data_IF_566563604895
#
_entry.id   IF_566563604895
#
_cell.length_a   1.000
_cell.length_b   1.000
_cell.length_c   1.000
_cell.angle_alpha   90.00
_cell.angle_beta   90.00
_cell.angle_gamma   90.00
#
_symmetry.space_group_name_H-M   'P 1'
#
loop_
_entity.id
_entity.type
_entity.pdbx_description
1 polymer ?
#
# COMPACT_ATOMS: atom_id res chain seq x y z
N UNK A 1 18.63 12.87 19.59
CA UNK A 1 18.02 11.88 18.46
C UNK A 1 16.59 12.10 18.56
N UNK A 2 15.81 12.60 17.56
CA UNK A 2 14.50 12.88 17.83
C UNK A 2 14.00 11.69 16.49
N UNK A 3 12.85 10.88 17.07
CA UNK A 3 12.58 9.91 16.23
C UNK A 3 10.91 10.51 15.83
N UNK A 4 10.50 10.82 14.84
CA UNK A 4 9.12 10.69 14.72
C UNK A 4 8.41 9.46 14.17
N UNK A 5 7.27 8.99 14.84
CA UNK A 5 7.02 7.72 14.71
C UNK A 5 5.41 8.14 14.16
N UNK A 6 5.03 7.70 12.37
CA UNK A 6 3.71 7.85 12.30
C UNK A 6 2.51 6.94 13.08
N UNK A 7 2.50 5.90 13.54
CA UNK A 7 1.41 5.32 13.99
C UNK A 7 1.86 4.88 15.34
N UNK A 8 0.93 4.83 16.62
CA UNK A 8 0.85 4.27 18.06
C UNK A 8 1.79 3.07 18.14
N UNK A 9 1.49 2.07 17.04
CA UNK A 9 1.37 0.59 16.79
C UNK A 9 2.87 0.64 16.81
N UNK A 10 3.71 0.96 16.31
CA UNK A 10 5.19 0.99 16.33
C UNK A 10 5.89 1.42 17.41
N UNK A 11 5.31 2.16 18.33
CA UNK A 11 6.05 2.79 19.36
C UNK A 11 5.64 1.63 20.73
N UNK A 12 4.61 0.96 20.49
CA UNK A 12 4.74 -0.62 21.52
C UNK A 12 5.64 -1.46 21.10
N UNK A 13 5.93 -1.31 20.05
CA UNK A 13 7.47 -2.60 19.87
C UNK A 13 8.67 -2.44 19.06
N UNK A 14 8.41 -1.11 18.82
CA UNK A 14 10.01 -0.73 18.04
C UNK A 14 11.06 0.39 19.34
N UNK A 15 10.34 1.40 20.14
CA UNK A 15 10.58 2.16 21.07
C UNK A 15 11.39 1.21 22.09
N UNK A 16 10.49 0.01 22.83
CA UNK A 16 11.83 -0.54 23.78
C UNK A 16 12.89 -1.25 23.21
N UNK A 17 12.47 -1.89 21.89
CA UNK A 17 13.74 -2.36 21.14
C UNK A 17 14.93 -1.20 20.75
N UNK A 18 14.65 -0.19 20.41
CA UNK A 18 15.37 0.59 20.05
C UNK A 18 16.34 1.14 21.01
N UNK A 19 15.86 1.50 22.14
CA UNK A 19 16.38 1.80 23.54
C UNK A 19 17.24 0.70 24.43
N UNK A 20 16.72 -0.72 24.17
CA UNK A 20 18.00 -1.93 24.18
C UNK A 20 19.23 -1.91 23.32
N UNK A 21 19.29 -1.47 22.15
CA UNK A 21 20.16 -1.49 20.80
C UNK A 21 20.79 -0.45 21.31
N UNK A 22 20.45 0.50 21.52
CA UNK A 22 21.20 1.99 21.76
C UNK A 22 20.94 2.70 23.16
N UNK A 23 21.51 1.94 24.18
CA UNK A 23 21.07 2.20 25.53
C UNK A 23 21.92 3.67 26.01
N UNK A 24 22.70 3.73 25.34
CA UNK A 24 24.00 5.33 25.64
C UNK A 24 23.16 6.41 24.73
N UNK A 25 21.98 6.69 24.27
CA UNK A 25 21.85 6.98 23.02
C UNK A 25 20.30 7.89 23.62
N UNK A 26 20.64 9.53 24.10
CA UNK A 26 19.18 9.69 23.97
C UNK A 26 18.31 10.08 23.13
N UNK A 27 17.28 9.26 22.58
CA UNK A 27 16.71 9.60 22.24
C UNK A 27 14.84 9.73 22.17
N UNK A 28 14.51 10.91 21.71
CA UNK A 28 13.36 11.43 21.83
C UNK A 28 12.29 10.69 20.62
N UNK A 29 10.87 10.19 20.92
CA UNK A 29 10.23 9.83 20.31
C UNK A 29 8.77 10.76 20.43
N UNK A 30 8.78 11.06 19.06
CA UNK A 30 7.54 11.82 18.82
C UNK A 30 6.33 11.17 17.93
N UNK A 31 5.10 11.10 18.56
CA UNK A 31 3.97 10.62 18.58
C UNK A 31 3.17 11.12 16.93
N UNK A 32 3.05 10.90 15.95
CA UNK A 32 2.08 11.43 15.27
C UNK A 32 0.65 10.08 14.78
N UNK A 33 0.21 10.70 14.41
CA UNK A 33 -1.54 10.18 14.37
C UNK A 33 -1.82 9.87 12.32
N UNK A 34 -0.63 10.46 11.88
CA UNK A 34 -1.24 11.14 10.43
C UNK A 34 0.06 11.86 9.60
N UNK A 35 0.37 12.31 8.31
CA UNK A 35 1.03 12.79 7.81
C UNK A 35 0.93 14.61 7.66
N UNK A 36 -0.31 14.58 8.11
CA UNK A 36 -0.48 15.92 8.54
C UNK A 36 0.12 16.63 10.43
N UNK A 37 -0.10 15.87 10.98
CA UNK A 37 0.94 15.85 12.06
C UNK A 37 2.49 16.04 11.91
N UNK A 38 3.12 15.66 10.63
CA UNK A 38 4.49 15.62 10.73
C UNK A 38 4.84 17.13 10.26
N UNK A 39 3.46 17.88 8.72
CA UNK A 39 4.21 18.76 8.83
C UNK A 39 3.52 20.06 9.94
N UNK A 40 2.98 20.12 10.49
CA UNK A 40 2.08 20.70 11.98
C UNK A 40 3.74 21.08 12.53
N UNK A 41 4.29 19.71 12.73
CA UNK A 41 5.41 19.55 13.40
C UNK A 41 6.43 20.54 12.91
N UNK A 42 6.71 20.35 11.54
CA UNK A 42 7.56 21.34 10.48
C UNK A 42 7.30 22.69 10.75
N UNK A 43 5.79 23.05 10.85
CA UNK A 43 5.26 24.81 10.28
C UNK A 43 5.55 25.17 11.86
N UNK A 44 5.82 24.52 13.28
CA UNK A 44 5.86 25.12 14.60
C UNK A 44 7.01 24.68 15.53
N UNK A 45 8.29 24.14 14.47
CA UNK A 45 9.33 24.20 15.18
C UNK A 45 10.84 24.85 13.86
N UNK A 46 10.20 25.10 12.42
CA UNK A 46 10.54 24.97 11.37
C UNK A 46 11.93 24.57 10.97
N UNK A 47 12.11 23.19 11.62
CA UNK A 47 13.16 21.69 11.40
C UNK A 47 12.17 20.37 11.27
N UNK A 48 12.75 19.57 10.73
CA UNK A 48 12.26 17.76 10.83
C UNK A 48 12.66 17.57 12.18
N UNK A 49 12.26 16.21 12.65
CA UNK A 49 12.67 15.11 13.36
C UNK A 49 13.94 14.41 12.60
N UNK A 50 15.22 14.40 13.52
CA UNK A 50 16.08 13.86 13.09
C UNK A 50 16.17 12.44 11.51
N UNK A 51 14.87 11.67 12.30
CA UNK A 51 14.49 10.51 11.61
C UNK A 51 12.85 10.51 11.63
N UNK A 52 12.12 9.86 10.09
CA UNK A 52 10.80 10.54 10.10
C UNK A 52 10.50 9.28 9.98
N UNK A 53 9.17 8.49 10.09
CA UNK A 53 8.58 7.17 9.40
C UNK A 53 7.21 7.74 8.93
N UNK A 54 6.78 7.80 7.76
CA UNK A 54 5.22 7.76 7.28
C UNK A 54 4.62 6.10 6.84
N UNK A 55 3.76 6.32 6.33
CA UNK A 55 2.46 5.07 6.24
C UNK A 55 2.85 4.88 4.75
N UNK A 56 2.45 6.06 4.18
CA UNK A 56 2.29 6.56 2.72
C UNK A 56 3.27 7.00 2.14
N UNK A 57 3.71 6.90 0.78
CA UNK A 57 4.79 8.00 0.29
C UNK A 57 3.72 8.71 -0.94
N UNK A 58 3.63 9.59 -0.91
CA UNK A 58 2.68 10.62 -1.76
C UNK A 58 3.86 11.09 -2.83
N UNK A 59 3.56 11.31 -4.16
CA UNK A 59 4.83 11.62 -4.93
C UNK A 59 4.65 13.72 -4.89
N UNK A 60 3.77 13.99 -4.39
CA UNK A 60 3.31 15.63 -4.12
C UNK A 60 3.99 15.89 -2.54
N UNK A 61 3.35 15.09 -1.83
CA UNK A 61 4.29 15.43 -0.01
C UNK A 61 5.45 15.41 -0.17
N UNK A 62 6.03 14.20 -0.86
CA UNK A 62 7.98 13.73 -1.23
C UNK A 62 8.49 15.08 -1.53
N UNK A 63 7.88 15.73 -2.68
CA UNK A 63 8.68 16.96 -3.51
C UNK A 63 8.99 17.96 -2.45
N UNK A 64 7.62 18.10 -1.31
CA UNK A 64 8.46 19.63 -0.29
C UNK A 64 9.30 18.71 0.76
N UNK A 65 9.27 17.72 0.98
CA UNK A 65 10.42 17.23 2.16
C UNK A 65 11.78 17.22 1.47
N UNK A 66 12.23 16.67 -0.21
CA UNK A 66 12.99 16.03 -0.65
C UNK A 66 14.04 16.94 -0.03
N UNK A 67 14.54 18.16 -0.05
CA UNK A 67 15.38 18.91 -0.01
C UNK A 67 15.97 18.79 1.64
N UNK A 68 15.15 17.95 2.12
CA UNK A 68 16.00 18.06 3.48
C UNK A 68 15.73 16.37 4.29
N UNK A 69 15.63 16.04 2.80
CA UNK A 69 16.03 14.43 3.22
C UNK A 69 17.44 13.77 2.94
N UNK A 70 17.96 13.27 3.65
CA UNK A 70 19.43 12.38 3.11
C UNK A 70 18.93 10.99 1.97
N UNK A 71 19.69 11.48 0.90
CA UNK A 71 20.44 10.06 0.07
C UNK A 71 20.58 9.04 0.97
N UNK A 72 20.06 8.35 0.43
CA UNK A 72 20.87 6.37 0.97
C UNK A 72 21.53 5.58 0.02
N UNK A 73 21.96 6.24 -1.10
CA UNK A 73 22.81 5.22 -2.62
C UNK A 73 23.12 4.83 -1.59
N UNK A 74 24.67 5.72 -1.35
CA UNK A 74 26.16 5.67 -0.59
C UNK A 74 26.08 5.11 0.04
N UNK A 75 24.65 4.45 1.30
CA UNK A 75 25.18 3.82 2.59
C UNK A 75 25.07 2.16 2.19
N UNK A 76 25.63 1.17 3.18
CA UNK A 76 25.32 -0.34 3.49
C UNK A 76 24.00 -0.42 3.34
N UNK A 77 22.93 0.14 3.89
CA UNK A 77 21.73 0.06 4.49
C UNK A 77 21.03 -0.75 3.45
N UNK A 78 20.93 0.30 1.99
CA UNK A 78 20.61 -0.09 0.52
C UNK A 78 21.05 -1.67 0.31
N UNK A 79 22.10 -1.98 0.40
CA UNK A 79 22.24 -3.67 -0.14
C UNK A 79 21.81 -4.71 0.88
N UNK A 80 20.77 -4.51 1.77
CA UNK A 80 20.37 -5.37 2.99
C UNK A 80 19.14 -5.15 2.06
N UNK A 81 18.66 -4.44 1.32
CA UNK A 81 17.22 -4.19 0.71
C UNK A 81 16.81 -5.16 -0.67
N UNK A 82 16.14 -5.88 -1.41
CA UNK A 82 15.44 -6.12 -2.57
C UNK A 82 15.68 -4.73 -3.58
N UNK A 83 15.85 -4.97 -4.65
CA UNK A 83 16.35 -3.76 -5.47
C UNK A 83 14.79 -3.19 -6.36
N UNK A 84 13.86 -3.91 -6.53
CA UNK A 84 12.23 -3.97 -6.33
C UNK A 84 11.63 -2.91 -5.89
N UNK A 85 12.14 -3.13 -4.39
CA UNK A 85 11.67 -2.67 -3.13
C UNK A 85 11.64 -1.21 -3.21
N UNK A 86 13.42 -0.69 -3.36
CA UNK A 86 14.14 0.37 -3.64
C UNK A 86 13.73 0.98 -4.66
N UNK A 87 13.23 0.70 -6.08
CA UNK A 87 13.12 1.66 -6.71
C UNK A 87 12.23 2.24 -7.03
N UNK A 88 11.02 1.73 -5.96
CA UNK A 88 9.95 3.01 -5.88
C UNK A 88 9.95 3.76 -4.83
N UNK A 89 10.98 4.03 -4.28
CA UNK A 89 11.31 4.98 -3.52
C UNK A 89 12.72 5.67 -4.48
N UNK A 90 12.89 5.75 -5.44
CA UNK A 90 13.66 6.75 -5.95
C UNK A 90 12.98 8.25 -6.24
N UNK A 91 13.68 8.78 -6.32
CA UNK A 91 13.59 10.32 -7.07
C UNK A 91 14.00 10.65 -8.66
N UNK A 92 13.71 11.36 -9.04
CA UNK A 92 13.72 12.18 -10.44
C UNK A 92 15.12 12.17 -10.37
N UNK A 93 16.29 12.41 -9.67
CA UNK A 93 17.59 12.45 -9.88
C UNK A 93 18.50 10.93 -9.36
N UNK A 94 17.22 9.01 -9.29
CA UNK A 94 17.38 8.46 -9.12
C UNK A 94 18.25 8.18 -7.10
N UNK A 95 18.21 9.28 -6.50
CA UNK A 95 18.49 9.19 -5.24
C UNK A 95 17.26 8.20 -4.38
N UNK A 96 17.59 7.74 -3.03
CA UNK A 96 16.95 6.67 -2.18
C UNK A 96 16.84 7.50 -0.96
N UNK A 97 15.96 8.50 -0.91
CA UNK A 97 15.80 9.04 0.28
C UNK A 97 14.47 8.53 1.12
N UNK A 98 13.89 7.27 0.57
CA UNK A 98 13.15 6.72 1.67
C UNK A 98 13.55 5.15 1.71
N UNK A 99 13.35 4.55 2.67
CA UNK A 99 13.54 2.99 3.41
C UNK A 99 12.39 2.50 3.82
N UNK A 100 11.98 1.34 3.08
CA UNK A 100 10.75 0.51 3.77
C UNK A 100 11.42 -0.13 5.04
N UNK A 101 10.29 0.51 5.67
CA UNK A 101 10.80 -0.29 6.98
C UNK A 101 9.56 -2.03 7.20
N UNK A 102 8.54 -1.96 6.66
CA UNK A 102 7.80 -2.91 6.08
C UNK A 102 6.84 -2.94 5.22
N UNK A 103 5.95 -4.27 4.54
CA UNK A 103 5.30 -4.16 3.52
C UNK A 103 3.50 -4.95 3.82
N UNK A 104 3.15 -4.26 3.59
CA UNK A 104 1.39 -4.70 3.37
C UNK A 104 1.00 -5.58 2.36
N UNK A 105 0.90 -6.88 2.48
CA UNK A 105 0.16 -7.47 0.98
C UNK A 105 -0.87 -7.48 0.93
N UNK A 106 -1.27 -6.87 0.25
CA UNK A 106 -2.80 -7.03 -0.34
C UNK A 106 -3.27 -8.02 -0.99
N UNK A 107 -3.86 -9.32 -0.17
CA UNK A 107 -4.25 -10.39 -0.44
C UNK A 107 -5.30 -11.02 -0.32
N UNK A 108 -6.08 -12.05 -1.02
CA UNK A 108 -7.42 -12.79 -0.62
C UNK A 108 -7.04 -13.75 0.49
N UNK A 109 -7.39 -14.23 1.48
CA UNK A 109 -7.45 -14.26 3.26
C UNK A 109 -8.51 -15.47 2.70
N UNK A 110 -8.66 -16.88 3.04
CA UNK A 110 -9.50 -17.67 2.75
C UNK A 110 -9.58 -18.56 3.96
N UNK A 111 -10.82 -18.80 4.22
CA UNK A 111 -11.37 -19.54 5.54
C UNK A 111 -11.34 -21.19 5.24
N UNK A 112 -10.64 -21.53 5.72
CA UNK A 112 -9.76 -22.92 5.01
C UNK A 112 -10.47 -23.83 5.86
N UNK A 113 -11.32 -23.48 6.73
CA UNK A 113 -12.20 -24.97 7.48
C UNK A 113 -13.58 -24.64 6.98
N UNK A 114 -14.08 -23.62 6.24
CA UNK A 114 -15.07 -23.47 5.33
C UNK A 114 -14.82 -24.50 3.51
N UNK A 115 -13.68 -23.97 3.31
CA UNK A 115 -13.01 -24.97 2.20
C UNK A 115 -13.15 -26.58 2.66
N UNK A 116 -12.44 -27.15 3.90
CA UNK A 116 -12.33 -27.87 4.07
C UNK A 116 -13.79 -29.11 4.30
N UNK A 117 -14.70 -28.06 5.11
CA UNK A 117 -16.38 -28.36 5.39
C UNK A 117 -17.07 -29.13 4.14
N UNK A 118 -16.41 -28.39 2.90
CA UNK A 118 -18.02 -28.47 1.78
C UNK A 118 -16.68 -29.09 0.82
N UNK A 119 -15.40 -29.41 1.01
CA UNK A 119 -14.85 -30.48 -0.20
C UNK A 119 -14.06 -29.70 -1.04
N UNK A 120 -14.23 -28.14 -0.74
CA UNK A 120 -14.28 -27.17 -2.15
C UNK A 120 -12.21 -27.52 -2.15
N UNK A 121 -11.59 -27.13 -3.46
CA UNK A 121 -10.53 -26.85 -3.40
C UNK A 121 -9.87 -25.50 -3.56
N UNK A 122 -8.90 -24.64 -2.46
CA UNK A 122 -8.53 -23.77 -2.37
C UNK A 122 -7.92 -23.56 -3.39
N UNK A 123 -7.89 -22.61 -3.97
CA UNK A 123 -8.29 -22.18 -5.73
C UNK A 123 -6.95 -21.36 -5.92
N UNK A 124 -5.54 -21.77 -6.93
CA UNK A 124 -4.84 -21.51 -7.47
C UNK A 124 -4.66 -20.20 -8.78
N UNK A 125 -5.78 -20.17 -9.36
CA UNK A 125 -5.69 -19.52 -10.29
C UNK A 125 -7.45 -18.95 -10.45
N UNK A 126 -7.08 -17.50 -11.23
CA UNK A 126 -8.99 -17.00 -11.49
C UNK A 126 -9.80 -18.04 -11.81
N UNK A 127 -9.93 -18.84 -12.55
CA UNK A 127 -10.61 -19.90 -12.73
C UNK A 127 -11.49 -20.75 -11.97
N UNK A 128 -10.36 -21.41 -11.22
CA UNK A 128 -10.89 -21.84 -10.13
C UNK A 128 -11.15 -20.92 -8.84
N UNK A 129 -10.98 -20.09 -8.43
CA UNK A 129 -12.08 -19.02 -7.22
C UNK A 129 -13.14 -18.91 -8.11
N UNK A 130 -13.58 -18.49 -9.40
CA UNK A 130 -14.88 -18.50 -9.56
C UNK A 130 -15.59 -19.68 -9.45
N UNK A 131 -15.07 -20.79 -9.50
CA UNK A 131 -15.61 -22.06 -9.48
C UNK A 131 -15.67 -22.72 -8.08
N UNK A 132 -15.31 -22.06 -7.16
CA UNK A 132 -14.96 -22.09 -5.29
C UNK A 132 -15.97 -21.51 -5.46
N UNK A 133 -16.09 -19.69 -5.90
CA UNK A 133 -17.01 -18.90 -5.11
C UNK A 133 -18.59 -19.28 -5.72
N UNK A 134 -18.74 -19.77 -6.96
CA UNK A 134 -20.19 -20.83 -7.28
C UNK A 134 -20.40 -21.77 -6.60
N UNK A 135 -19.62 -22.94 -6.07
CA UNK A 135 -19.71 -23.52 -5.13
C UNK A 135 -20.16 -23.35 -3.85
N UNK A 136 -19.22 -22.42 -3.38
CA UNK A 136 -20.19 -21.81 -2.13
C UNK A 136 -21.23 -21.21 -2.11
N UNK A 137 -21.84 -20.31 -2.90
CA UNK A 137 -22.62 -19.90 -3.08
C UNK A 137 -24.08 -20.68 -3.76
N UNK A 138 -23.81 -22.15 -4.22
CA UNK A 138 -24.80 -22.95 -4.18
C UNK A 138 -25.07 -23.45 -3.13
N UNK A 139 -24.81 -23.82 -2.48
CA UNK A 139 -24.62 -24.38 -0.30
C UNK A 139 -25.00 -22.85 0.28
N UNK A 140 -25.44 -22.01 -0.14
CA UNK A 140 -25.85 -20.93 0.61
C UNK A 140 -24.93 -20.03 1.42
N UNK A 141 -23.82 -20.40 1.04
CA UNK A 141 -22.82 -19.38 2.11
C UNK A 141 -22.19 -18.69 0.92
N UNK A 142 -22.00 -17.36 1.76
CA UNK A 142 -21.75 -16.14 1.15
C UNK A 142 -20.51 -16.31 0.51
N UNK A 143 -20.15 -16.40 -1.09
CA UNK A 143 -18.22 -17.02 -0.98
C UNK A 143 -17.40 -15.59 -0.46
N UNK A 144 -17.36 -14.72 -0.68
CA UNK A 144 -16.88 -13.32 -0.53
C UNK A 144 -17.23 -12.31 0.50
N UNK A 145 -16.28 -11.96 1.12
CA UNK A 145 -17.00 -10.55 1.93
C UNK A 145 -15.84 -9.47 1.46
N UNK A 146 -16.14 -8.31 1.53
CA UNK A 146 -15.32 -6.92 1.34
C UNK A 146 -15.86 -5.73 2.15
N UNK A 147 -15.19 -5.33 2.88
CA UNK A 147 -15.33 -3.86 3.40
C UNK A 147 -15.40 -3.23 2.20
N UNK A 148 -16.69 -2.20 2.16
CA UNK A 148 -16.52 -0.85 1.20
C UNK A 148 -17.33 0.02 1.73
N UNK A 149 -17.39 0.40 3.00
CA UNK A 149 -17.82 1.17 4.08
C UNK A 149 -17.14 2.55 4.22
N UNK A 150 -15.83 2.17 3.64
CA UNK A 150 -15.04 3.53 3.26
C UNK A 150 -14.60 3.54 1.82
N UNK A 151 -14.49 4.71 1.82
CA UNK A 151 -14.16 5.09 0.10
C UNK A 151 -13.07 4.82 -0.15
N UNK A 152 -11.67 4.40 0.61
CA UNK A 152 -10.69 3.96 0.40
C UNK A 152 -10.39 2.00 0.11
N UNK A 153 -11.34 1.57 1.10
CA UNK A 153 -11.41 0.15 0.13
C UNK A 153 -12.02 0.04 -0.88
N UNK A 154 -12.80 1.12 -1.57
CA UNK A 154 -13.34 0.57 -3.00
C UNK A 154 -12.45 1.13 -4.02
N UNK A 155 -11.15 1.64 -3.54
CA UNK A 155 -9.93 2.05 -4.46
C UNK A 155 -9.07 1.19 -4.42
N UNK A 156 -8.95 0.18 -3.66
CA UNK A 156 -8.24 -0.76 -3.32
C UNK A 156 -8.62 -2.32 -3.81
N UNK A 157 -9.88 -2.26 -4.21
CA UNK A 157 -10.77 -3.39 -4.69
C UNK A 157 -10.33 -3.07 -6.55
N UNK A 158 -10.32 -1.58 -6.93
CA UNK A 158 -9.76 -1.26 -7.96
C UNK A 158 -8.36 -1.85 -8.34
N UNK A 159 -7.82 -1.06 -7.44
CA UNK A 159 -6.40 -1.30 -7.35
C UNK A 159 -5.98 -2.99 -7.65
N UNK A 160 -6.65 -3.47 -7.35
CA UNK A 160 -6.33 -5.15 -7.22
C UNK A 160 -6.67 -5.71 -8.45
N UNK A 161 -7.58 -5.23 -9.01
CA UNK A 161 -7.99 -5.50 -10.35
C UNK A 161 -6.96 -4.43 -11.47
N UNK A 162 -7.06 -3.57 -10.95
CA UNK A 162 -6.17 -3.32 -12.04
C UNK A 162 -4.33 -3.53 -12.13
N UNK A 163 -4.02 -4.37 -11.13
CA UNK A 163 -2.26 -4.72 -10.93
C UNK A 163 -1.85 -4.83 -12.38
N UNK A 164 -2.29 -6.17 -13.04
CA UNK A 164 -2.15 -6.25 -14.18
C UNK A 164 -1.40 -5.46 -15.02
N UNK A 165 -2.41 -4.52 -15.67
CA UNK A 165 -2.84 -4.16 -16.33
C UNK A 165 -1.76 -2.18 -15.99
N UNK A 166 -1.66 -2.52 -14.45
CA UNK A 166 -0.57 -0.91 -14.56
C UNK A 166 0.82 -1.54 -14.27
N UNK A 167 1.07 -2.88 -14.53
CA UNK A 167 2.46 -3.50 -14.39
C UNK A 167 2.89 -4.17 -16.01
N UNK A 168 1.92 -3.93 -16.49
CA UNK A 168 2.18 -3.84 -18.23
C UNK A 168 2.98 -2.46 -18.55
N UNK A 169 3.70 -3.05 -19.81
CA UNK A 169 4.36 -2.35 -20.64
C UNK A 169 3.45 -0.63 -20.63
N UNK A 170 2.63 -0.81 -21.53
CA UNK A 170 1.70 0.30 -21.38
C UNK A 170 1.05 1.17 -20.13
N UNK A 171 0.84 0.00 -18.90
CA UNK A 171 0.50 0.90 -17.60
C UNK A 171 1.95 1.72 -17.06
N UNK A 172 3.05 0.86 -16.94
CA UNK A 172 3.85 1.89 -16.90
C UNK A 172 4.35 2.97 -17.53
N UNK A 173 4.54 2.83 -18.81
CA UNK A 173 4.49 3.61 -19.75
C UNK A 173 3.51 5.45 -18.91
N UNK A 174 1.79 4.70 -19.05
CA UNK A 174 1.12 5.92 -18.43
C UNK A 174 1.29 6.26 -17.10
N UNK A 175 1.69 5.03 -16.39
CA UNK A 175 2.06 5.54 -14.74
C UNK A 175 3.27 6.87 -14.67
N UNK A 176 4.59 6.46 -15.21
CA UNK A 176 5.24 7.38 -15.69
C UNK A 176 5.34 9.00 -16.17
N UNK A 177 3.86 8.99 -17.34
CA UNK A 177 4.10 9.80 -17.42
C UNK A 177 2.59 11.12 -16.62
N UNK A 178 2.02 10.36 -15.79
CA UNK A 178 1.11 10.78 -15.07
C UNK A 178 2.03 11.24 -13.83
N UNK A 179 3.24 10.91 -12.89
CA UNK A 179 3.85 11.09 -11.66
C UNK A 179 4.96 12.21 -12.72
N UNK A 180 5.36 12.42 -13.88
CA UNK A 180 6.21 13.46 -14.67
C UNK A 180 5.35 14.65 -14.46
N UNK A 181 4.39 14.90 -14.33
CA UNK A 181 3.22 16.40 -15.03
C UNK A 181 2.16 16.18 -14.17
N UNK A 182 1.80 16.66 -13.16
CA UNK A 182 0.28 16.53 -13.09
C UNK A 182 -0.81 17.37 -14.26
N UNK A 183 -0.15 18.41 -14.64
CA UNK A 183 -1.43 18.82 -15.48
C UNK A 183 -1.21 18.48 -17.19
N UNK A 184 -0.21 17.32 -17.07
CA UNK A 184 -0.19 16.61 -18.64
C UNK A 184 -0.93 15.07 -17.84
N UNK A 185 -1.87 15.01 -17.77
CA UNK A 185 -2.30 13.29 -17.21
C UNK A 185 -3.42 13.46 -18.67
N UNK A 186 -3.18 12.18 -19.59
CA UNK A 186 -4.06 11.79 -20.57
C UNK A 186 -4.47 10.90 -19.85
N UNK A 187 -5.99 10.76 -19.94
CA UNK A 187 -7.00 9.67 -19.38
C UNK A 187 -6.79 8.58 -20.33
N UNK A 188 -6.40 7.31 -20.00
CA UNK A 188 -6.10 6.55 -20.78
C UNK A 188 -7.86 5.57 -20.82
N UNK A 189 -8.57 6.16 -21.17
CA UNK A 189 -9.75 5.62 -21.50
C UNK A 189 -10.31 3.68 -21.69
N UNK A 190 -9.11 3.38 -22.70
CA UNK A 190 -8.97 2.13 -22.99
C UNK A 190 -8.33 1.41 -22.07
N UNK A 191 -7.12 1.82 -21.26
CA UNK A 191 -6.87 0.98 -20.21
C UNK A 191 -7.90 1.22 -18.43
N UNK A 192 -8.54 2.38 -18.64
CA UNK A 192 -9.36 2.63 -17.24
C UNK A 192 -10.70 1.30 -17.93
N UNK A 193 -11.20 1.01 -18.75
CA UNK A 193 -12.04 0.59 -19.56
C UNK A 193 -11.80 -1.08 -19.17
N UNK A 194 -10.57 -1.56 -19.23
CA UNK A 194 -10.43 -2.77 -19.21
C UNK A 194 -10.50 -3.30 -17.58
N UNK A 195 -9.43 -2.39 -17.00
CA UNK A 195 -9.26 -1.91 -15.33
C UNK A 195 -11.01 -2.38 -14.66
N UNK A 196 -11.75 -1.74 -14.98
CA UNK A 196 -12.98 -1.95 -14.13
C UNK A 196 -14.35 -2.71 -15.24
N UNK A 197 -13.81 -2.99 -16.38
CA UNK A 197 -14.52 -4.38 -16.83
C UNK A 197 -14.19 -6.00 -15.85
N UNK A 198 -12.59 -5.85 -15.65
CA UNK A 198 -12.16 -6.54 -14.56
C UNK A 198 -12.70 -6.77 -13.45
N UNK A 199 -12.49 -6.02 -12.67
CA UNK A 199 -13.34 -5.52 -11.79
C UNK A 199 -14.61 -5.63 -11.15
N UNK A 200 -15.48 -5.45 -12.88
CA UNK A 200 -16.92 -6.20 -12.64
C UNK A 200 -16.89 -7.14 -12.76
N UNK A 201 -16.17 -7.61 -13.46
CA UNK A 201 -16.13 -9.45 -13.51
C UNK A 201 -15.88 -9.71 -12.15
N UNK A 202 -14.57 -10.03 -11.35
CA UNK A 202 -14.34 -10.11 -10.22
C UNK A 202 -15.33 -10.06 -8.91
N UNK A 203 -16.05 -8.94 -9.08
CA UNK A 203 -16.99 -8.64 -8.14
C UNK A 203 -18.45 -9.71 -8.59
N UNK A 204 -18.54 -9.62 -10.01
CA UNK A 204 -19.45 -10.57 -10.11
C UNK A 204 -19.81 -11.87 -10.05
N UNK A 205 -18.40 -12.69 -9.82
CA UNK A 205 -17.95 -13.72 -9.98
C UNK A 205 -17.69 -14.44 -9.02
N UNK A 206 -17.55 -13.27 -7.60
CA UNK A 206 -17.46 -13.18 -6.45
C UNK A 206 -19.08 -13.64 -5.61
N UNK A 207 -20.16 -13.07 -6.69
CA UNK A 207 -21.30 -13.21 -5.80
C UNK A 207 -21.69 -11.90 -5.36
N UNK A 208 -21.05 -11.03 -5.28
CA UNK A 208 -21.01 -9.56 -4.64
C UNK A 208 -22.04 -8.69 -5.49
N UNK A 209 -22.78 -8.06 -4.17
CA UNK A 209 -24.10 -7.53 -4.45
C UNK A 209 -24.55 -6.01 -4.20
N UNK A 210 -24.77 -5.26 -4.44
CA UNK A 210 -25.61 -3.88 -3.42
C UNK A 210 -25.64 -4.07 -2.30
N UNK A 211 -26.11 -4.94 -1.87
CA UNK A 211 -26.76 -5.50 -0.18
C UNK A 211 -25.67 -5.79 0.44
N UNK A 212 -24.34 -5.85 -0.05
CA UNK A 212 -23.64 -6.34 0.69
C UNK A 212 -22.45 -4.82 0.77
N UNK A 213 -22.75 -3.49 0.16
CA UNK A 213 -21.78 -2.64 0.73
C UNK A 213 -22.70 -1.87 2.01
N UNK A 214 -23.69 -2.33 2.33
CA UNK A 214 -24.14 -1.66 3.35
C UNK A 214 -24.27 -2.44 4.62
N UNK A 215 -23.22 -3.17 4.90
CA UNK A 215 -23.31 -3.40 6.38
C UNK A 215 -21.79 -2.78 6.96
#
# INVERSE_FOLDING_TARGET
LTVYLWENRLMKNIVPYIHEQFPDQDIEFITGNNDTDLYSYFEEHGELPDIITVRRFSGADAQDLQPYLMDFCSYDVVSKYYSYALQYYKNSEDEIQWIPICGIPQTLIVNKTLFDQYGIKIPKNYKEYAQACQQFYDNGIKPYILDLAEDWSTQEVIQAGAIGEFTSLDGIKWRSSAESSADNIKFDAALWKRILSQTSTFLKDSHFTKDDISV
#
